data_IF_682065382128
#
_entry.id   IF_682065382128
#
_cell.length_a   1.000
_cell.length_b   1.000
_cell.length_c   1.000
_cell.angle_alpha   90.00
_cell.angle_beta   90.00
_cell.angle_gamma   90.00
#
_symmetry.space_group_name_H-M   'P 1'
#
loop_
_entity.id
_entity.type
_entity.pdbx_description
1 polymer ?
#
# COMPACT_ATOMS: atom_id res chain seq x y z
N UNK A 1 -2.98 62.25 31.90
CA UNK A 1 -2.33 62.19 30.22
C UNK A 1 -0.99 61.47 30.46
N UNK A 2 -0.85 60.52 29.54
CA UNK A 2 0.70 60.06 29.18
C UNK A 2 0.27 59.54 27.86
N UNK A 3 1.06 59.85 26.53
CA UNK A 3 1.08 59.56 25.49
C UNK A 3 2.71 58.89 25.29
N UNK A 4 2.35 57.91 24.98
CA UNK A 4 3.64 57.46 24.32
C UNK A 4 4.15 56.35 23.46
N UNK A 5 4.18 57.05 22.10
CA UNK A 5 4.82 56.78 20.87
C UNK A 5 4.87 55.60 19.94
N UNK A 6 4.44 55.10 19.20
CA UNK A 6 4.38 53.96 18.40
C UNK A 6 5.32 54.21 17.29
N UNK A 7 6.51 53.70 16.65
CA UNK A 7 7.14 54.06 16.00
C UNK A 7 7.50 52.43 14.87
N UNK A 8 6.46 53.13 14.32
CA UNK A 8 6.56 52.31 12.68
C UNK A 8 8.03 52.22 11.81
N UNK A 9 8.90 51.56 11.43
CA UNK A 9 10.00 51.53 10.59
C UNK A 9 9.67 50.72 9.05
N UNK A 10 9.25 51.55 8.18
CA UNK A 10 9.10 51.44 6.84
C UNK A 10 10.77 51.00 6.15
N UNK A 11 10.49 49.89 5.61
CA UNK A 11 11.64 48.99 4.43
C UNK A 11 11.28 49.45 2.87
N UNK A 12 11.24 50.39 2.06
CA UNK A 12 10.78 50.14 0.85
C UNK A 12 11.99 49.23 0.21
N UNK A 13 11.57 48.53 -0.49
CA UNK A 13 13.00 47.45 -1.71
C UNK A 13 11.79 47.74 -2.56
N UNK A 14 12.48 49.00 -3.57
CA UNK A 14 12.19 49.09 -4.90
C UNK A 14 13.28 48.68 -5.38
N UNK A 15 13.50 46.93 -6.70
CA UNK A 15 13.69 46.61 -7.43
C UNK A 15 13.39 46.34 -8.61
N UNK A 16 13.59 47.10 -9.52
CA UNK A 16 13.10 47.35 -11.07
C UNK A 16 13.84 45.95 -11.42
N UNK A 17 12.68 45.42 -12.43
CA UNK A 17 13.00 44.43 -13.42
C UNK A 17 13.42 44.92 -14.87
N UNK A 18 14.19 44.06 -15.01
CA UNK A 18 15.07 44.56 -15.93
C UNK A 18 14.59 43.25 -17.50
N UNK A 19 13.95 43.11 -18.28
CA UNK A 19 13.73 42.56 -18.96
C UNK A 19 14.92 42.66 -20.32
N UNK A 20 15.79 41.60 -20.46
CA UNK A 20 16.56 41.75 -21.26
C UNK A 20 16.43 40.46 -22.42
N UNK A 21 15.41 41.00 -23.37
CA UNK A 21 14.86 39.69 -24.01
C UNK A 21 16.26 39.69 -24.98
N UNK A 22 16.70 38.54 -25.25
CA UNK A 22 17.74 37.85 -25.96
C UNK A 22 17.00 37.10 -26.87
N UNK A 23 16.52 37.10 -27.53
CA UNK A 23 16.49 36.06 -28.77
C UNK A 23 17.55 34.94 -28.91
N UNK A 24 17.12 34.18 -28.42
CA UNK A 24 18.24 32.70 -28.86
C UNK A 24 17.38 31.75 -29.55
N UNK A 25 17.55 31.53 -30.73
CA UNK A 25 17.24 30.22 -31.42
C UNK A 25 16.71 29.18 -30.87
N UNK A 26 16.39 28.43 -29.84
CA UNK A 26 16.48 27.03 -29.44
C UNK A 26 15.16 26.23 -31.01
N UNK A 27 16.13 25.53 -31.83
CA UNK A 27 15.74 24.48 -32.65
C UNK A 27 14.71 23.64 -31.62
N UNK A 28 13.83 23.52 -32.59
CA UNK A 28 12.69 22.97 -32.03
C UNK A 28 13.92 21.31 -32.12
N UNK A 29 14.23 20.68 -30.79
CA UNK A 29 14.30 19.08 -30.84
C UNK A 29 13.10 19.07 -30.61
N UNK A 30 12.99 17.94 -31.75
CA UNK A 30 11.58 17.06 -31.83
C UNK A 30 12.01 16.15 -30.91
N UNK A 31 11.11 16.33 -29.84
CA UNK A 31 10.96 14.73 -29.06
C UNK A 31 10.40 13.71 -29.35
N UNK A 32 11.36 12.87 -29.85
CA UNK A 32 10.94 11.62 -30.11
C UNK A 32 10.38 11.21 -29.22
N UNK A 33 8.60 11.35 -29.64
CA UNK A 33 7.77 10.29 -29.04
C UNK A 33 8.04 9.22 -29.47
N UNK A 34 8.79 8.75 -28.29
CA UNK A 34 8.96 7.12 -28.05
C UNK A 34 7.55 6.88 -27.99
N UNK A 35 7.04 6.42 -28.98
CA UNK A 35 5.58 5.22 -29.51
C UNK A 35 6.23 4.31 -28.25
N UNK A 36 5.47 4.26 -27.42
CA UNK A 36 5.46 3.15 -26.36
C UNK A 36 5.25 1.93 -27.27
N UNK A 37 6.23 1.08 -27.73
CA UNK A 37 6.36 0.06 -28.43
C UNK A 37 5.77 -0.76 -27.47
N UNK A 38 3.91 -1.20 -27.36
CA UNK A 38 3.40 -2.25 -26.93
C UNK A 38 4.11 -3.54 -27.12
N UNK A 39 4.90 -3.70 -26.53
CA UNK A 39 5.69 -5.26 -26.94
C UNK A 39 4.63 -6.22 -26.65
N UNK A 40 4.35 -6.98 -27.94
CA UNK A 40 3.37 -8.19 -27.74
C UNK A 40 4.31 -8.96 -27.29
N UNK A 41 3.43 -8.73 -25.89
CA UNK A 41 3.80 -10.06 -24.90
C UNK A 41 3.23 -11.46 -25.30
N UNK A 42 4.16 -12.24 -25.73
CA UNK A 42 4.07 -13.83 -26.52
C UNK A 42 2.79 -14.21 -25.30
N UNK A 43 1.50 -15.13 -25.59
CA UNK A 43 0.54 -15.66 -25.19
C UNK A 43 0.95 -16.99 -24.41
N UNK A 44 2.43 -17.00 -24.98
CA UNK A 44 3.07 -18.33 -24.05
C UNK A 44 3.33 -17.85 -22.65
N UNK A 45 3.47 -16.58 -22.41
CA UNK A 45 4.04 -16.22 -21.19
C UNK A 45 2.81 -16.00 -19.80
N UNK A 46 2.70 -16.86 -18.74
CA UNK A 46 1.49 -17.34 -18.07
C UNK A 46 1.13 -16.16 -17.72
N UNK A 47 -0.46 -15.92 -17.11
CA UNK A 47 -0.93 -14.25 -16.40
C UNK A 47 -1.23 -15.01 -14.70
N UNK A 48 -0.63 -13.68 -13.81
CA UNK A 48 -0.93 -14.18 -12.88
C UNK A 48 -2.86 -13.42 -12.34
N UNK A 49 -3.39 -13.52 -12.05
CA UNK A 49 -4.71 -12.72 -11.86
C UNK A 49 -4.32 -12.09 -10.19
N UNK A 50 -4.66 -10.88 -9.79
CA UNK A 50 -3.81 -10.85 -8.58
C UNK A 50 -5.00 -11.29 -7.57
N UNK A 51 -4.72 -11.91 -6.32
CA UNK A 51 -5.25 -12.31 -5.31
C UNK A 51 -6.01 -10.63 -4.50
N UNK A 52 -6.95 -11.43 -4.06
CA UNK A 52 -7.65 -9.94 -3.02
C UNK A 52 -8.97 -10.86 -1.99
N UNK A 53 -9.56 -9.56 -1.22
CA UNK A 53 -10.79 -10.40 -0.78
C UNK A 53 -12.12 -10.18 -1.07
N UNK A 54 -13.01 -11.15 -0.70
CA UNK A 54 -14.28 -10.44 -1.34
C UNK A 54 -15.07 -9.57 -0.19
N UNK A 55 -14.09 -8.34 -0.15
CA UNK A 55 -14.73 -7.23 0.51
C UNK A 55 -15.61 -6.21 -0.86
N UNK A 56 -16.27 -5.86 -0.87
CA UNK A 56 -16.88 -5.22 -1.72
C UNK A 56 -17.03 -3.55 -1.63
N UNK A 57 -16.95 -2.51 -3.10
CA UNK A 57 -16.67 -1.56 -3.01
C UNK A 57 -17.88 -0.41 -1.86
N UNK A 58 -19.17 -1.11 -2.01
CA UNK A 58 -20.01 -0.57 -0.82
C UNK A 58 -20.14 -0.90 0.16
N UNK A 59 -18.82 -1.81 0.56
CA UNK A 59 -18.60 -1.67 2.03
C UNK A 59 -17.65 -0.67 2.60
N UNK A 60 -16.70 -0.13 1.73
CA UNK A 60 -15.59 1.26 1.67
C UNK A 60 -16.85 1.96 1.96
N UNK A 61 -17.94 2.57 1.46
CA UNK A 61 -19.12 3.43 1.50
C UNK A 61 -19.46 3.76 2.94
N UNK A 62 -18.59 4.90 3.71
CA UNK A 62 -18.91 5.30 5.08
C UNK A 62 -20.34 5.72 5.13
N UNK A 63 -21.01 5.20 5.70
CA UNK A 63 -22.37 5.56 6.05
C UNK A 63 -22.53 7.04 6.79
N UNK A 64 -21.39 7.09 7.45
CA UNK A 64 -21.28 8.50 8.20
C UNK A 64 -20.62 9.30 6.96
N UNK A 65 -21.23 11.23 7.50
CA UNK A 65 -20.41 11.86 6.58
C UNK A 65 -18.70 12.10 6.93
N UNK A 66 -17.84 10.98 7.51
CA UNK A 66 -16.66 11.11 7.45
C UNK A 66 -15.96 10.73 6.12
N UNK A 67 -15.78 11.64 5.31
CA UNK A 67 -15.52 11.56 3.74
C UNK A 67 -13.85 11.28 3.60
N UNK A 68 -13.29 11.46 4.39
CA UNK A 68 -11.84 11.18 5.02
C UNK A 68 -10.85 9.70 5.47
N UNK A 69 -12.05 8.77 5.67
CA UNK A 69 -11.12 7.23 6.13
C UNK A 69 -10.17 7.43 7.51
N UNK A 70 -10.28 8.28 7.62
CA UNK A 70 -9.50 8.91 8.79
C UNK A 70 -9.58 8.23 10.20
N UNK A 71 -8.69 7.19 10.40
CA UNK A 71 -8.85 7.48 12.27
C UNK A 71 -7.37 7.62 13.20
N UNK A 72 -7.48 7.75 13.96
CA UNK A 72 -6.64 8.14 15.46
C UNK A 72 -6.69 7.70 16.02
N UNK A 73 -5.44 7.29 16.44
CA UNK A 73 -4.89 5.80 18.15
C UNK A 73 -3.97 6.84 18.57
N UNK A 74 -4.04 7.24 19.73
CA UNK A 74 -3.23 7.97 20.49
C UNK A 74 -2.31 9.29 19.73
N UNK A 75 -1.42 9.33 18.90
CA UNK A 75 -0.67 10.45 18.43
C UNK A 75 -0.42 9.52 16.68
N UNK A 76 -1.08 8.55 16.47
CA UNK A 76 -1.44 8.21 15.02
C UNK A 76 -2.36 7.90 14.47
N UNK A 77 -2.50 8.43 13.32
CA UNK A 77 -3.43 8.34 12.22
C UNK A 77 -3.50 7.55 11.20
N UNK A 78 -4.45 7.23 10.89
CA UNK A 78 -4.58 6.17 9.51
C UNK A 78 -5.36 6.42 8.79
N UNK A 79 -4.86 7.19 7.44
CA UNK A 79 -5.66 7.81 6.67
C UNK A 79 -6.01 7.36 5.81
N UNK A 80 -6.85 7.45 4.17
CA UNK A 80 -6.95 6.33 3.21
C UNK A 80 -7.72 4.70 3.40
N UNK A 81 -7.80 4.22 4.82
CA UNK A 81 -7.84 3.30 5.31
C UNK A 81 -8.84 2.66 5.57
N UNK A 82 -9.77 1.50 5.02
CA UNK A 82 -10.68 0.59 6.07
C UNK A 82 -10.22 -0.59 6.48
N UNK A 83 -10.78 -0.55 8.30
CA UNK A 83 -10.38 -1.35 8.50
C UNK A 83 -11.73 -2.14 9.13
N UNK A 84 -12.09 -3.41 8.84
CA UNK A 84 -12.55 -4.60 9.15
C UNK A 84 -11.93 -5.32 10.28
N UNK A 85 -13.04 -5.82 10.87
CA UNK A 85 -12.42 -6.95 12.16
C UNK A 85 -13.81 -8.27 12.25
N UNK A 86 -13.24 -9.24 12.99
CA UNK A 86 -14.07 -10.44 13.16
C UNK A 86 -13.58 -10.64 14.35
N UNK A 87 -15.00 -10.92 15.51
CA UNK A 87 -14.05 -11.05 16.91
C UNK A 87 -14.14 -12.34 17.67
N UNK A 88 -15.06 -13.42 16.44
CA UNK A 88 -14.97 -14.75 16.64
C UNK A 88 -13.63 -15.33 16.22
N UNK A 89 -12.91 -14.76 15.30
CA UNK A 89 -12.01 -15.54 14.39
C UNK A 89 -10.38 -14.55 15.16
N UNK A 90 -10.67 -12.97 15.57
CA UNK A 90 -9.80 -12.55 16.05
C UNK A 90 -8.46 -11.75 14.83
N UNK A 91 -9.86 -11.38 14.10
CA UNK A 91 -8.66 -11.34 12.54
C UNK A 91 -9.12 -9.86 11.95
N UNK A 92 -8.32 -9.38 11.61
CA UNK A 92 -8.49 -7.97 10.70
C UNK A 92 -8.01 -7.72 9.97
N UNK A 93 -8.68 -7.52 8.86
CA UNK A 93 -8.22 -6.71 7.66
C UNK A 93 -8.22 -5.37 7.68
N UNK A 94 -7.03 -4.72 6.83
CA UNK A 94 -7.28 -3.21 6.45
C UNK A 94 -6.61 -3.03 5.29
N UNK A 95 -7.66 -2.21 4.29
CA UNK A 95 -7.67 -1.83 3.07
C UNK A 95 -7.04 -0.44 2.85
N UNK A 96 -6.05 -0.17 1.97
CA UNK A 96 -5.35 0.85 1.97
C UNK A 96 -6.11 1.11 0.45
N UNK A 97 -6.74 2.57 0.46
CA UNK A 97 -7.51 2.93 -0.79
C UNK A 97 -6.45 3.54 -1.58
N UNK A 98 -6.77 3.58 -3.22
CA UNK A 98 -6.35 4.87 -3.52
C UNK A 98 -7.89 5.63 -4.48
N UNK A 99 -6.81 6.26 -5.64
CA UNK A 99 -8.41 6.22 -6.58
C UNK A 99 -9.02 5.60 -7.00
N UNK A 100 -10.65 5.85 -6.97
CA UNK A 100 -11.82 5.11 -7.42
C UNK A 100 -11.70 4.03 -6.02
N UNK A 101 -11.57 3.56 -5.32
CA UNK A 101 -11.22 2.54 -5.02
C UNK A 101 -10.20 0.98 -4.59
N UNK A 102 -9.32 1.85 -5.70
CA UNK A 102 -8.08 0.97 -5.73
C UNK A 102 -7.80 0.28 -4.85
N UNK A 103 -7.41 -1.03 -4.31
CA UNK A 103 -6.40 -1.76 -2.92
C UNK A 103 -5.17 -1.63 -3.32
N UNK A 104 -4.45 -0.47 -2.94
CA UNK A 104 -3.43 -0.79 -3.04
C UNK A 104 -2.53 -1.59 -2.13
N UNK A 105 -3.00 -1.65 -0.91
CA UNK A 105 -2.25 -2.66 0.24
C UNK A 105 -3.64 -3.26 1.12
N UNK A 106 -3.35 -4.50 0.68
CA UNK A 106 -4.56 -5.50 1.93
C UNK A 106 -3.66 -5.98 2.73
N UNK A 107 -4.39 -6.06 4.43
CA UNK A 107 -3.32 -6.52 5.26
C UNK A 107 -4.33 -7.37 5.87
N UNK A 108 -3.61 -8.39 6.24
CA UNK A 108 -4.47 -9.45 7.01
C UNK A 108 -3.94 -10.29 8.37
N UNK A 109 -4.43 -10.08 9.50
CA UNK A 109 -4.18 -10.33 10.43
C UNK A 109 -4.28 -10.82 11.78
N UNK A 110 -3.98 -11.86 12.42
CA UNK A 110 -4.72 -12.42 13.78
C UNK A 110 -3.92 -11.04 14.99
N UNK A 111 -5.89 -10.36 15.53
CA UNK A 111 -5.39 -9.28 16.21
C UNK A 111 -4.57 -9.40 17.45
N UNK A 112 -4.10 -10.55 18.00
CA UNK A 112 -3.43 -10.27 18.95
C UNK A 112 -1.53 -11.24 18.67
N UNK A 113 -1.70 -11.66 17.54
CA UNK A 113 -0.49 -11.93 16.99
C UNK A 113 0.36 -11.19 15.79
N UNK A 114 -0.45 -9.82 15.81
CA UNK A 114 0.32 -9.06 14.23
C UNK A 114 1.79 -9.17 15.12
N UNK A 115 2.18 -9.57 13.41
CA UNK A 115 4.09 -9.39 12.93
C UNK A 115 4.26 -7.28 13.41
N UNK A 116 5.73 -7.72 13.84
CA UNK A 116 6.38 -6.25 13.75
C UNK A 116 6.49 -5.86 12.22
N UNK A 117 6.83 -6.50 11.54
CA UNK A 117 7.42 -5.97 10.28
C UNK A 117 6.01 -5.79 9.11
N UNK A 118 5.33 -6.20 9.65
CA UNK A 118 3.86 -5.89 8.93
C UNK A 118 3.54 -4.77 9.91
N UNK A 119 3.15 -4.30 10.80
CA UNK A 119 2.63 -2.99 11.34
C UNK A 119 3.42 -1.98 10.66
N UNK A 120 4.82 -2.45 10.85
CA UNK A 120 6.30 -1.49 10.21
C UNK A 120 5.73 -0.93 9.08
N UNK A 121 5.65 -1.83 7.34
CA UNK A 121 5.06 -1.55 6.60
C UNK A 121 3.71 -1.01 6.37
N UNK A 122 2.63 -0.74 7.23
CA UNK A 122 1.86 -0.02 7.16
C UNK A 122 1.60 1.49 7.17
N UNK A 123 1.35 2.25 6.38
CA UNK A 123 1.72 3.66 6.20
C UNK A 123 0.69 4.18 7.40
N UNK A 124 1.25 4.64 8.76
CA UNK A 124 0.82 5.50 9.52
C UNK A 124 1.16 6.75 9.94
N UNK A 125 0.89 7.82 10.20
CA UNK A 125 0.95 9.25 10.35
C UNK A 125 1.03 9.79 11.53
N UNK A 126 2.13 10.10 11.72
CA UNK A 126 1.89 11.54 13.34
C UNK A 126 2.47 12.72 12.86
N UNK A 127 1.38 13.16 13.30
CA UNK A 127 1.48 15.05 13.28
C UNK A 127 1.74 15.54 11.71
N UNK A 128 1.54 14.80 10.53
CA UNK A 128 1.56 14.88 9.43
C UNK A 128 3.14 13.96 8.64
N UNK A 129 4.12 13.33 9.73
CA UNK A 129 4.86 12.83 9.16
C UNK A 129 4.75 11.48 9.20
N UNK A 130 5.31 10.26 9.00
CA UNK A 130 5.66 8.85 9.04
C UNK A 130 5.69 8.69 10.11
N UNK A 131 4.57 8.06 11.45
CA UNK A 131 5.28 7.87 12.28
C UNK A 131 6.23 6.70 12.29
N UNK A 132 7.04 7.08 13.68
CA UNK A 132 7.95 5.41 13.75
C UNK A 132 7.29 4.42 14.53
N UNK A 133 8.23 3.04 14.00
CA UNK A 133 7.69 1.99 14.29
C UNK A 133 7.52 1.67 15.36
N UNK A 134 8.17 2.38 16.97
CA UNK A 134 7.81 1.82 17.63
C UNK A 134 6.39 2.95 18.40
N UNK A 135 6.25 4.24 17.84
CA UNK A 135 4.73 4.66 17.25
C UNK A 135 3.98 3.81 17.01
N UNK A 136 3.63 3.30 15.97
CA UNK A 136 2.87 2.63 15.74
C UNK A 136 2.63 1.30 16.17
N UNK A 137 3.69 0.63 16.65
CA UNK A 137 3.70 -0.31 17.91
C UNK A 137 2.57 -0.10 18.95
N UNK A 138 2.84 1.08 19.75
CA UNK A 138 2.01 1.72 20.61
C UNK A 138 0.81 2.02 20.41
N UNK A 139 0.80 2.41 19.68
CA UNK A 139 -1.02 3.20 19.27
C UNK A 139 -2.05 1.95 18.48
N UNK A 140 -1.20 1.11 18.01
CA UNK A 140 -1.91 0.09 16.76
C UNK A 140 -3.53 -0.75 17.50
N UNK A 141 -3.65 -0.61 18.84
CA UNK A 141 -4.60 -1.45 19.76
C UNK A 141 -5.62 -0.52 19.47
N UNK A 142 -5.39 0.57 19.45
CA UNK A 142 -6.36 1.71 19.51
C UNK A 142 -7.11 1.38 17.94
N UNK A 143 -6.85 1.37 16.46
CA UNK A 143 -7.35 1.35 15.29
C UNK A 143 -8.43 -0.41 15.52
N UNK A 144 -7.67 -1.48 16.06
CA UNK A 144 -8.29 -2.36 16.48
C UNK A 144 -9.74 -2.15 16.90
N UNK A 145 -9.50 -1.45 17.91
CA UNK A 145 -10.93 -1.24 18.50
C UNK A 145 -12.07 -0.44 18.04
N UNK A 146 -11.61 0.39 16.91
CA UNK A 146 -12.28 1.05 15.76
C UNK A 146 -12.86 0.49 14.68
N UNK A 147 -12.22 -0.78 14.43
CA UNK A 147 -12.69 -1.02 12.89
C UNK A 147 -13.86 -2.00 13.11
N UNK A 148 -15.13 -2.09 11.99
CA UNK A 148 -15.87 -2.03 11.86
C UNK A 148 -15.99 -3.61 11.30
N UNK A 149 -17.22 -4.25 12.21
CA UNK A 149 -17.44 -5.32 12.55
C UNK A 149 -17.74 -6.16 10.89
N UNK A 150 -17.51 -7.00 10.31
CA UNK A 150 -17.80 -8.02 9.38
C UNK A 150 -17.88 -9.87 9.65
N UNK A 151 -18.81 -10.20 8.59
CA UNK A 151 -18.71 -11.43 8.55
C UNK A 151 -17.34 -12.31 8.51
N UNK A 152 -16.97 -13.83 9.60
CA UNK A 152 -16.05 -14.46 8.79
C UNK A 152 -15.84 -14.97 7.49
N UNK A 153 -16.78 -14.98 6.56
CA UNK A 153 -16.69 -15.19 4.92
C UNK A 153 -15.51 -14.18 3.98
N UNK A 154 -15.80 -12.70 4.85
CA UNK A 154 -15.04 -11.75 4.01
C UNK A 154 -13.11 -11.88 4.20
N UNK A 155 -13.22 -13.34 5.69
CA UNK A 155 -11.46 -13.31 6.16
C UNK A 155 -10.73 -14.47 5.27
N UNK A 156 -11.33 -14.48 3.78
CA UNK A 156 -10.58 -15.65 3.22
C UNK A 156 -10.35 -14.59 1.51
N UNK A 157 -9.13 -15.36 1.22
CA UNK A 157 -8.93 -14.44 -0.11
C UNK A 157 -9.33 -15.01 -1.46
N UNK A 158 -9.67 -14.46 -2.57
CA UNK A 158 -10.67 -14.82 -3.77
C UNK A 158 -10.04 -16.33 -4.37
N UNK A 159 -8.61 -16.80 -3.91
CA UNK A 159 -7.56 -17.78 -3.87
C UNK A 159 -7.78 -18.78 -2.81
N UNK A 160 -8.39 -18.48 -1.87
CA UNK A 160 -8.67 -19.45 -0.85
C UNK A 160 -8.01 -19.80 0.21
N UNK A 161 -6.69 -18.34 0.47
CA UNK A 161 -5.96 -18.15 1.17
C UNK A 161 -6.84 -17.79 2.97
N UNK A 162 -6.15 -18.50 3.74
CA UNK A 162 -6.87 -17.92 5.68
C UNK A 162 -5.46 -17.88 6.33
N UNK A 163 -5.92 -17.25 7.21
CA UNK A 163 -4.44 -17.44 8.57
C UNK A 163 -4.92 -18.68 9.00
N UNK A 164 -4.22 -19.37 9.56
CA UNK A 164 -3.94 -20.68 9.66
C UNK A 164 -3.71 -21.96 8.69
N UNK A 165 -3.68 -20.99 7.43
CA UNK A 165 -3.19 -21.97 6.62
C UNK A 165 -1.44 -22.68 6.57
N UNK A 166 -1.43 -23.56 5.92
CA UNK A 166 0.20 -24.47 6.03
C UNK A 166 0.52 -23.39 5.13
N UNK A 167 2.54 -23.26 5.49
CA UNK A 167 3.04 -22.80 4.57
C UNK A 167 3.01 -23.46 3.01
N UNK A 168 3.15 -24.67 3.22
CA UNK A 168 3.43 -25.90 2.17
C UNK A 168 2.28 -25.08 1.04
N UNK A 169 0.82 -24.66 1.34
CA UNK A 169 0.03 -24.26 0.70
C UNK A 169 0.71 -22.75 -0.13
N UNK A 170 0.82 -22.08 0.78
CA UNK A 170 1.25 -20.75 -0.49
C UNK A 170 2.72 -20.74 -1.59
N UNK A 171 3.01 -22.00 -0.78
CA UNK A 171 4.70 -22.39 -1.72
C UNK A 171 4.08 -23.48 -3.32
N UNK A 172 3.07 -24.58 -2.47
CA UNK A 172 2.56 -24.83 -3.98
C UNK A 172 1.72 -24.13 -4.52
N UNK A 173 0.92 -23.11 -4.57
CA UNK A 173 0.30 -22.36 -5.26
C UNK A 173 1.20 -21.45 -5.94
N UNK A 174 1.80 -20.64 -5.41
CA UNK A 174 3.24 -19.32 -5.98
C UNK A 174 4.28 -19.82 -6.25
N UNK A 175 4.56 -20.89 -6.04
CA UNK A 175 5.64 -21.61 -6.15
C UNK A 175 6.91 -20.83 -5.21
N UNK A 176 8.39 -21.18 -5.51
CA UNK A 176 9.41 -20.46 -4.62
C UNK A 176 9.48 -19.00 -4.55
N UNK A 177 9.59 -18.85 -3.22
CA UNK A 177 9.47 -17.28 -2.90
C UNK A 177 10.88 -16.70 -3.50
N UNK A 178 10.52 -15.38 -3.96
CA UNK A 178 12.11 -14.37 -4.30
C UNK A 178 13.01 -14.25 -3.00
N UNK A 179 12.03 -13.94 -1.67
CA UNK A 179 13.22 -13.98 -0.62
C UNK A 179 12.16 -14.88 0.82
N UNK A 180 13.05 -14.94 1.70
CA UNK A 180 12.48 -15.79 2.51
C UNK A 180 13.58 -14.98 3.76
N UNK A 181 13.09 -14.38 5.14
CA UNK A 181 13.48 -13.93 5.91
C UNK A 181 13.34 -14.71 7.16
N UNK A 182 13.56 -15.05 8.28
CA UNK A 182 13.72 -15.03 9.81
C UNK A 182 13.61 -14.40 10.90
N UNK A 183 12.53 -14.22 11.38
CA UNK A 183 12.63 -12.80 12.58
C UNK A 183 12.20 -13.11 13.62
N UNK A 184 12.34 -13.35 15.24
CA UNK A 184 11.67 -14.07 16.27
C UNK A 184 10.77 -14.77 16.09
N UNK A 185 11.50 -15.50 15.63
CA UNK A 185 10.77 -17.19 15.52
C UNK A 185 9.37 -16.99 14.18
N UNK A 186 9.60 -15.95 13.98
CA UNK A 186 8.62 -15.59 12.52
C UNK A 186 8.98 -15.80 11.28
N UNK A 187 8.54 -16.37 9.99
CA UNK A 187 9.22 -16.84 8.77
C UNK A 187 8.44 -16.06 7.92
N UNK A 188 9.08 -14.96 7.29
CA UNK A 188 8.67 -14.25 6.33
C UNK A 188 9.03 -14.91 5.05
N UNK A 189 7.98 -15.04 3.65
CA UNK A 189 8.25 -15.34 2.55
C UNK A 189 7.31 -14.08 1.73
N UNK A 190 7.92 -13.95 0.47
CA UNK A 190 7.75 -12.72 -0.33
C UNK A 190 8.18 -13.19 -1.88
N UNK A 191 6.72 -12.90 -2.11
CA UNK A 191 6.50 -13.03 -3.81
C UNK A 191 6.35 -11.38 -4.76
N UNK A 192 6.98 -11.55 -5.78
CA UNK A 192 7.16 -10.46 -6.16
C UNK A 192 6.58 -10.59 -7.77
N UNK A 193 5.50 -10.03 -8.42
CA UNK A 193 5.36 -10.65 -10.17
C UNK A 193 5.49 -9.49 -10.91
N UNK A 194 5.83 -9.17 -11.13
CA UNK A 194 6.17 -7.91 -12.74
C UNK A 194 4.85 -8.05 -13.61
N UNK A 195 4.06 -6.75 -13.68
CA UNK A 195 3.57 -6.15 -14.40
C UNK A 195 3.35 -6.53 -15.82
N UNK A 196 2.41 -7.11 -16.37
CA UNK A 196 2.86 -7.32 -17.79
C UNK A 196 2.70 -5.93 -18.58
N UNK A 197 2.06 -4.62 -18.52
CA UNK A 197 2.35 -3.41 -18.70
C UNK A 197 3.95 -2.95 -18.58
N UNK A 198 4.40 -3.39 -17.32
CA UNK A 198 6.19 -2.68 -17.57
C UNK A 198 6.97 -4.34 -17.99
N UNK A 199 6.60 -5.53 -18.32
CA UNK A 199 7.77 -6.83 -18.79
C UNK A 199 8.16 -6.12 -20.18
N UNK A 200 9.15 -6.44 -19.94
CA UNK A 200 10.23 -5.91 -21.53
C UNK A 200 10.60 -7.42 -21.71
N UNK A 201 10.33 -7.89 -22.69
CA UNK A 201 10.21 -9.30 -23.20
C UNK A 201 12.12 -9.57 -23.38
N UNK A 202 12.88 -8.51 -23.89
CA UNK A 202 14.56 -8.88 -23.76
C UNK A 202 15.08 -9.03 -22.69
N UNK A 203 14.64 -8.45 -21.48
CA UNK A 203 15.28 -8.61 -20.32
C UNK A 203 14.44 -9.46 -19.08
N UNK A 204 13.13 -9.51 -19.28
CA UNK A 204 12.08 -9.74 -18.68
C UNK A 204 12.43 -11.20 -17.88
N UNK A 205 11.72 -11.85 -17.15
CA UNK A 205 12.03 -13.53 -16.57
C UNK A 205 10.92 -13.90 -16.83
N UNK A 206 11.36 -15.31 -17.70
CA UNK A 206 10.71 -15.92 -18.86
C UNK A 206 9.72 -17.07 -17.92
N UNK A 207 9.88 -17.03 -16.33
CA UNK A 207 9.83 -18.34 -15.75
C UNK A 207 8.52 -18.88 -15.11
N UNK A 208 8.29 -16.84 -14.53
CA UNK A 208 7.72 -16.43 -13.21
C UNK A 208 6.08 -15.75 -14.73
N UNK A 209 5.07 -15.88 -14.17
CA UNK A 209 4.03 -15.32 -14.57
C UNK A 209 4.16 -13.93 -14.30
N UNK A 210 3.36 -12.95 -15.38
CA UNK A 210 3.31 -12.00 -15.07
C UNK A 210 2.03 -11.20 -14.28
N UNK A 211 1.63 -10.07 -13.67
CA UNK A 211 0.80 -9.85 -12.91
C UNK A 211 0.02 -8.81 -14.17
N UNK A 212 -1.29 -9.36 -14.16
CA UNK A 212 -2.79 -9.15 -15.34
C UNK A 212 -2.60 -8.03 -14.73
N UNK A 213 -2.53 -6.71 -15.48
CA UNK A 213 -3.33 -5.50 -15.76
C UNK A 213 -2.88 -4.97 -14.37
N UNK A 214 -1.51 -4.94 -14.22
CA UNK A 214 -1.16 -4.20 -13.04
C UNK A 214 0.22 -3.63 -13.45
N UNK A 215 1.07 -2.78 -12.44
CA UNK A 215 2.95 -2.62 -12.64
C UNK A 215 3.36 -3.55 -12.23
N UNK A 216 2.54 -4.15 -11.18
CA UNK A 216 3.54 -4.94 -10.48
C UNK A 216 2.77 -5.14 -9.41
N UNK A 217 2.99 -6.86 -8.47
CA UNK A 217 2.18 -7.59 -7.55
C UNK A 217 3.05 -8.04 -6.55
N UNK A 218 2.61 -7.63 -5.41
CA UNK A 218 3.72 -8.01 -4.10
C UNK A 218 2.15 -8.97 -3.20
N UNK A 219 3.22 -10.05 -2.73
CA UNK A 219 2.66 -11.29 -1.81
C UNK A 219 3.94 -11.16 -0.71
N UNK A 220 3.20 -10.76 0.55
CA UNK A 220 4.27 -11.15 1.79
C UNK A 220 3.13 -11.69 2.56
N UNK A 221 4.01 -12.82 2.67
CA UNK A 221 3.07 -14.05 4.17
C UNK A 221 4.27 -14.00 5.23
N UNK A 222 3.53 -14.11 6.00
CA UNK A 222 4.16 -14.25 7.56
C UNK A 222 3.56 -15.66 8.50
N UNK A 223 4.75 -16.42 8.55
CA UNK A 223 4.30 -18.06 9.04
C UNK A 223 4.97 -18.10 10.39
N UNK A 224 4.31 -18.36 11.21
CA UNK A 224 4.58 -18.92 12.80
C UNK A 224 4.34 -20.53 12.52
N UNK A 225 5.24 -21.53 13.19
CA UNK A 225 5.20 -22.77 13.65
C UNK A 225 4.86 -22.92 12.29
N UNK A 226 4.91 -22.92 11.04
CA UNK A 226 4.58 -23.37 9.44
C UNK A 226 2.99 -23.15 9.11
N UNK A 227 2.64 -22.05 10.29
CA UNK A 227 1.03 -21.42 9.93
C UNK A 227 1.01 -19.95 9.73
N UNK A 228 0.12 -19.57 8.50
CA UNK A 228 0.08 -18.03 8.07
C UNK A 228 -0.47 -17.32 9.50
N UNK A 229 0.30 -16.30 9.85
CA UNK A 229 -0.28 -15.34 10.80
C UNK A 229 -0.57 -13.91 10.51
N UNK A 230 0.10 -13.70 9.25
CA UNK A 230 -0.16 -12.60 8.81
C UNK A 230 -0.15 -12.57 7.15
N UNK A 231 -0.35 -11.85 6.45
CA UNK A 231 -0.31 -11.44 5.06
C UNK A 231 -0.42 -9.86 4.17
N UNK A 232 0.59 -9.51 3.79
CA UNK A 232 0.35 -8.18 2.76
C UNK A 232 -0.26 -8.73 1.07
N UNK A 233 -1.30 -8.10 0.62
CA UNK A 233 -0.93 -8.31 -0.73
C UNK A 233 -1.18 -6.88 -1.43
N UNK A 234 -0.07 -6.60 -2.17
CA UNK A 234 0.11 -5.37 -2.70
C UNK A 234 -0.05 -5.56 -4.28
N UNK A 235 -0.88 -4.07 -4.92
CA UNK A 235 -1.66 -4.32 -6.10
C UNK A 235 -1.27 -2.70 -6.98
N UNK A 236 0.32 -2.97 -7.56
CA UNK A 236 0.58 -1.57 -7.76
C UNK A 236 -0.24 -1.07 -9.42
N UNK A 237 -0.85 -0.11 -9.59
CA UNK A 237 -1.76 0.82 -10.58
C UNK A 237 -1.08 0.88 -11.75
N UNK A 238 -1.36 0.52 -12.66
CA UNK A 238 -1.23 0.77 -14.10
C UNK A 238 -1.02 2.29 -14.52
#
# INVERSE_FOLDING_TARGET
MKQILKIITLFALSGFLSCNNKTENTRAKKVHTDKASTAIIPDSIEKLIVDDYPVTNEMFINKGNDLSYTRKSGQTFSHDKVWFSNDILRQTIVVELYTDYHRLHTFHFYNNAVPNDLISKMWLSAYGEPASEKQKQKDFNGFLKQAAKISSSYFVTNKGFKLGDPKQKAVSYYGKPDKQTIDEGTEKLEWNFIGDNSYDINTGPKSKPLAKDSFGHQIIMYFKNEKLVGQILSNDIP
#
